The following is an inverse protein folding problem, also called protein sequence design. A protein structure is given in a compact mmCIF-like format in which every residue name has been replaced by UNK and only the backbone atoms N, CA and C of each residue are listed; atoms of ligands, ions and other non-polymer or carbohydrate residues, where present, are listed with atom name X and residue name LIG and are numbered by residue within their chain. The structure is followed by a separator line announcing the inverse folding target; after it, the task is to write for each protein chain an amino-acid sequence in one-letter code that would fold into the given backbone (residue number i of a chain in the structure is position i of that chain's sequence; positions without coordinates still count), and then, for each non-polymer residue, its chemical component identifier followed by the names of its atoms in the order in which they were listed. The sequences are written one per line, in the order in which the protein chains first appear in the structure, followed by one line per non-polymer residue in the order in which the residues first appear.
data_IF_602605658641
#
_entry.id   IF_602605658641
#
_cell.length_a   1.000
_cell.length_b   1.000
_cell.length_c   1.000
_cell.angle_alpha   90.00
_cell.angle_beta   90.00
_cell.angle_gamma   90.00
#
_symmetry.space_group_name_H-M   'P 1'
#
loop_
_entity.id
_entity.type
_entity.pdbx_description
1 polymer ?
#
# COMPACT_ATOMS: atom_id res chain seq x y z
N UNK A 1 38.57 27.70 5.73
CA UNK A 1 38.40 26.53 6.24
C UNK A 1 37.35 24.79 5.25
N UNK A 2 38.44 24.71 4.58
CA UNK A 2 38.03 23.84 3.65
C UNK A 2 37.89 22.43 4.17
N UNK A 3 36.59 21.90 4.12
CA UNK A 3 36.17 20.69 4.40
C UNK A 3 35.91 19.96 2.65
N UNK A 4 36.62 19.23 2.28
CA UNK A 4 36.56 18.14 1.57
C UNK A 4 35.49 16.85 2.40
N UNK A 5 34.90 16.42 1.17
CA UNK A 5 34.49 15.45 0.65
C UNK A 5 34.08 13.87 1.77
N UNK A 6 33.91 13.42 1.51
CA UNK A 6 32.93 12.28 0.35
C UNK A 6 31.81 11.87 0.03
N UNK A 7 31.56 11.64 -1.80
CA UNK A 7 30.72 10.72 -2.12
C UNK A 7 30.42 9.33 -1.46
N UNK A 8 29.34 8.97 -1.54
CA UNK A 8 28.45 7.94 -1.74
C UNK A 8 28.56 7.09 -2.69
N UNK A 9 28.83 6.39 -3.19
CA UNK A 9 29.07 5.26 -4.76
C UNK A 9 27.50 4.30 -4.75
N UNK A 10 27.47 4.70 -5.62
CA UNK A 10 25.80 3.82 -5.92
C UNK A 10 26.90 2.06 -5.84
N UNK A 11 25.41 1.17 -5.35
CA UNK A 11 25.63 -0.47 -5.11
C UNK A 11 24.51 -0.61 -5.84
N UNK A 12 23.95 -0.94 -6.83
CA UNK A 12 22.70 -1.93 -7.17
C UNK A 12 23.21 -3.33 -6.89
N UNK A 13 22.56 -3.56 -6.27
CA UNK A 13 22.27 -5.33 -5.78
C UNK A 13 21.45 -6.09 -6.18
N UNK A 14 21.48 -6.71 -7.72
CA UNK A 14 20.45 -7.40 -8.10
C UNK A 14 20.68 -8.78 -7.61
N UNK A 15 19.87 -9.73 -7.05
CA UNK A 15 20.32 -10.81 -6.53
C UNK A 15 20.55 -12.05 -8.23
N UNK A 16 21.11 -12.64 -8.17
CA UNK A 16 21.70 -13.86 -9.40
C UNK A 16 20.86 -15.12 -8.65
N UNK A 17 20.11 -15.83 -9.49
CA UNK A 17 20.13 -16.75 -9.72
C UNK A 17 20.95 -18.11 -9.47
N UNK A 18 20.76 -19.09 -8.83
CA UNK A 18 21.68 -19.88 -8.89
C UNK A 18 20.67 -21.46 -10.27
N UNK A 19 22.17 -21.59 -11.01
CA UNK A 19 22.03 -22.48 -12.25
C UNK A 19 22.22 -24.02 -11.19
N UNK A 20 21.33 -24.96 -11.67
CA UNK A 20 22.04 -26.28 -11.08
C UNK A 20 21.31 -27.36 -12.53
N UNK A 21 22.15 -27.70 -13.27
CA UNK A 21 22.12 -28.54 -14.21
C UNK A 21 21.97 -30.01 -13.50
N UNK A 22 20.74 -30.84 -13.91
CA UNK A 22 20.61 -32.42 -13.71
C UNK A 22 19.71 -32.53 -14.51
N UNK A 23 20.02 -33.32 -15.75
CA UNK A 23 19.22 -34.33 -16.99
C UNK A 23 19.24 -35.26 -15.86
N UNK A 24 17.36 -35.88 -16.26
CA UNK A 24 17.08 -36.89 -15.80
C UNK A 24 15.67 -37.06 -16.94
N UNK A 25 16.17 -36.81 -17.80
CA UNK A 25 15.34 -37.86 -18.99
C UNK A 25 14.35 -39.11 -17.87
N UNK A 26 12.92 -39.21 -18.34
CA UNK A 26 12.29 -40.43 -18.38
C UNK A 26 10.63 -39.60 -17.84
N UNK A 27 10.59 -39.30 -19.98
CA UNK A 27 9.16 -39.24 -20.43
C UNK A 27 8.36 -40.81 -20.24
N UNK A 28 7.50 -40.55 -19.66
CA UNK A 28 6.25 -41.61 -19.59
C UNK A 28 5.38 -41.56 -20.19
N UNK A 29 4.33 -41.91 -21.56
CA UNK A 29 3.66 -41.96 -22.48
C UNK A 29 2.98 -43.68 -22.70
N UNK A 30 1.90 -43.72 -22.88
CA UNK A 30 1.13 -44.96 -22.73
C UNK A 30 1.20 -45.66 -23.84
N UNK A 31 0.91 -47.03 -23.39
CA UNK A 31 1.11 -47.89 -24.47
C UNK A 31 -0.73 -48.34 -24.81
N UNK A 32 -0.61 -48.19 -26.48
CA UNK A 32 -2.30 -49.18 -26.77
C UNK A 32 -2.05 -50.08 -26.76
N UNK A 33 -3.37 -51.24 -26.26
CA UNK A 33 -3.36 -52.57 -26.35
C UNK A 33 -3.94 -53.03 -27.57
N UNK A 34 -3.79 -53.70 -28.55
CA UNK A 34 -3.46 -54.54 -29.58
C UNK A 34 -4.20 -56.17 -29.23
N UNK A 35 -5.71 -56.22 -29.64
CA UNK A 35 -6.35 -56.89 -29.14
C UNK A 35 -5.91 -58.50 -30.01
N UNK A 36 -5.73 -59.74 -29.33
CA UNK A 36 -5.79 -60.85 -30.11
C UNK A 36 -7.03 -61.63 -31.00
N UNK A 37 -6.86 -61.52 -32.27
CA UNK A 37 -8.57 -62.26 -32.92
C UNK A 37 -7.89 -63.51 -34.04
N UNK A 38 -7.78 -64.66 -33.34
CA UNK A 38 -8.57 -65.72 -33.98
C UNK A 38 -7.36 -65.89 -35.33
N UNK A 39 -6.65 -66.84 -34.69
CA UNK A 39 -5.88 -68.30 -36.09
C UNK A 39 -7.14 -69.18 -36.19
N UNK A 40 -7.81 -69.44 -37.56
CA UNK A 40 -8.63 -70.39 -37.66
C UNK A 40 -7.81 -71.57 -39.12
N UNK A 41 -7.63 -72.68 -39.19
CA UNK A 41 -7.28 -72.98 -40.65
C UNK A 41 -8.19 -74.35 -40.20
N UNK A 42 -9.46 -74.40 -41.23
CA UNK A 42 -9.84 -75.64 -41.80
C UNK A 42 -9.39 -75.72 -43.34
N UNK A 43 -9.39 -77.14 -43.98
CA UNK A 43 -9.94 -78.22 -43.72
C UNK A 43 -8.85 -79.23 -44.85
N UNK A 44 -8.46 -80.12 -44.54
CA UNK A 44 -9.11 -81.36 -45.40
C UNK A 44 -8.01 -82.53 -46.47
N UNK A 45 -7.43 -83.55 -45.99
CA UNK A 45 -7.39 -84.76 -46.67
C UNK A 45 -7.04 -85.23 -45.64
N UNK A 46 -7.27 -86.98 -45.41
CA UNK A 46 -7.96 -87.99 -46.35
C UNK A 46 -7.27 -88.86 -45.91
N UNK A 47 -7.58 -89.99 -45.63
CA UNK A 47 -7.18 -91.25 -45.61
C UNK A 47 -7.59 -92.54 -46.59
N UNK A 48 -7.30 -93.20 -46.89
CA UNK A 48 -6.90 -94.27 -46.54
C UNK A 48 -5.49 -95.60 -46.53
N UNK A 49 -5.03 -96.04 -46.00
CA UNK A 49 -4.38 -97.61 -46.32
C UNK A 49 -4.10 -98.83 -47.67
N UNK A 50 -3.17 -99.15 -47.45
CA UNK A 50 -2.88 -101.17 -47.99
C UNK A 50 -1.95 -100.38 -49.23
N UNK A 51 -1.21 -102.02 -48.88
CA UNK A 51 -0.51 -102.55 -50.00
C UNK A 51 -0.20 -102.73 -51.13
N UNK A 52 1.08 -102.63 -51.29
CA UNK A 52 1.26 -103.35 -52.48
C UNK A 52 3.25 -103.45 -53.02
N UNK A 53 3.70 -104.29 -52.40
CA UNK A 53 4.79 -105.00 -53.45
C UNK A 53 4.17 -105.53 -54.49
N UNK A 54 4.67 -104.56 -55.69
CA UNK A 54 4.40 -105.07 -56.95
C UNK A 54 4.37 -103.69 -58.55
N UNK A 55 5.97 -102.98 -58.32
CA UNK A 55 5.76 -102.04 -59.31
C UNK A 55 7.09 -101.88 -59.76
N UNK A 56 8.12 -102.82 -59.60
CA UNK A 56 8.84 -102.95 -60.59
C UNK A 56 8.82 -103.52 -61.83
N UNK A 57 8.15 -104.59 -61.81
CA UNK A 57 7.50 -105.27 -63.33
C UNK A 57 6.84 -104.50 -64.09
N UNK A 58 5.55 -103.59 -63.69
CA UNK A 58 4.81 -103.08 -63.99
C UNK A 58 5.43 -101.62 -64.90
N UNK A 59 6.43 -101.45 -64.42
CA UNK A 59 6.89 -99.90 -64.52
C UNK A 59 8.12 -100.23 -66.01
N UNK A 60 8.02 -101.57 -65.99
CA UNK A 60 9.15 -102.12 -66.94
C UNK A 60 8.48 -102.21 -68.19
N UNK A 61 7.71 -103.32 -67.71
CA UNK A 61 6.13 -103.59 -69.05
C UNK A 61 6.06 -102.09 -69.35
N UNK A 62 4.99 -100.91 -69.00
CA UNK A 62 5.09 -100.12 -69.23
C UNK A 62 6.27 -99.20 -70.10
N UNK A 63 7.47 -99.26 -69.75
CA UNK A 63 8.48 -98.39 -70.38
C UNK A 63 8.78 -99.26 -71.86
N UNK A 64 8.31 -100.84 -71.83
CA UNK A 64 8.91 -101.52 -72.96
C UNK A 64 7.66 -101.16 -73.52
N UNK A 65 6.31 -100.88 -72.86
CA UNK A 65 4.85 -100.94 -74.07
C UNK A 65 5.35 -98.89 -74.65
N UNK A 66 5.92 -98.29 -74.12
CA UNK A 66 5.68 -97.22 -74.48
C UNK A 66 7.02 -97.04 -75.47
N UNK A 67 8.30 -97.71 -75.29
CA UNK A 67 9.36 -97.74 -76.34
C UNK A 67 8.87 -97.95 -77.57
N UNK A 68 7.92 -99.74 -77.45
CA UNK A 68 6.89 -100.15 -78.62
C UNK A 68 6.30 -99.38 -79.10
N UNK A 69 5.18 -98.38 -78.18
CA UNK A 69 4.73 -97.49 -79.05
C UNK A 69 5.71 -96.36 -79.64
N UNK A 70 6.49 -95.88 -79.53
CA UNK A 70 7.41 -95.45 -80.03
C UNK A 70 8.23 -95.58 -81.07
N UNK A 71 8.77 -97.02 -81.11
CA UNK A 71 9.05 -97.92 -82.77
C UNK A 71 8.39 -97.90 -83.38
N UNK A 72 6.84 -98.25 -83.05
CA UNK A 72 5.62 -98.13 -84.03
C UNK A 72 5.47 -96.98 -84.25
N UNK A 73 5.67 -95.65 -83.44
CA UNK A 73 5.51 -93.98 -84.14
C UNK A 73 6.10 -93.66 -85.30
N UNK A 74 7.35 -94.66 -85.14
CA UNK A 74 8.44 -94.20 -85.81
C UNK A 74 9.02 -94.52 -87.57
N UNK A 75 8.49 -95.89 -87.22
CA UNK A 75 8.49 -96.88 -88.45
C UNK A 75 6.75 -95.99 -88.83
N UNK A 76 5.76 -95.65 -88.54
CA UNK A 76 5.29 -95.19 -89.51
C UNK A 76 5.44 -93.94 -89.90
N UNK A 77 6.12 -93.01 -88.89
CA UNK A 77 6.24 -91.85 -89.68
C UNK A 77 7.64 -91.67 -90.73
N UNK A 78 8.76 -93.12 -90.59
CA UNK A 78 9.46 -93.57 -92.15
C UNK A 78 8.46 -93.90 -93.47
N UNK A 79 7.61 -94.93 -92.89
CA UNK A 79 6.70 -95.49 -94.31
C UNK A 79 5.79 -94.22 -94.66
N UNK A 80 5.14 -93.01 -93.92
CA UNK A 80 4.95 -91.86 -94.64
C UNK A 80 5.57 -91.26 -95.39
N UNK A 81 7.35 -91.06 -94.94
CA UNK A 81 7.75 -90.28 -95.85
C UNK A 81 8.25 -88.90 -94.98
N UNK A 82 7.39 -88.35 -94.14
CA UNK A 82 7.29 -87.04 -93.84
C UNK A 82 5.86 -86.25 -93.79
N UNK A 83 5.87 -84.71 -93.42
CA UNK A 83 4.71 -83.99 -92.97
C UNK A 83 4.02 -83.96 -94.49
N UNK A 84 4.71 -83.37 -95.80
CA UNK A 84 3.53 -83.59 -97.29
C UNK A 84 3.17 -84.41 -97.37
N UNK A 85 3.47 -85.70 -97.25
CA UNK A 85 2.80 -86.68 -97.56
C UNK A 85 1.54 -86.82 -97.13
N UNK A 86 1.53 -86.37 -95.60
CA UNK A 86 0.58 -86.98 -94.55
C UNK A 86 -0.99 -86.65 -95.64
N UNK A 87 -0.81 -85.06 -95.74
CA UNK A 87 -1.71 -84.21 -96.54
C UNK A 87 -2.27 -84.31 -97.91
N UNK A 88 -1.53 -85.06 -98.57
CA UNK A 88 -1.94 -86.10 -99.83
C UNK A 88 -2.81 -86.91 -99.99
N UNK A 89 -4.07 -87.54 -100.81
CA UNK A 89 -4.99 -88.28 -100.37
C UNK A 89 -4.03 -89.62 -101.18
N UNK A 90 -4.42 -90.63 -100.59
CA UNK A 90 -4.13 -91.98 -100.16
C UNK A 90 -4.85 -92.47 -101.87
N UNK A 91 -4.13 -92.75 -103.11
CA UNK A 91 -4.68 -92.97 -104.32
C UNK A 91 -5.34 -94.83 -103.86
N UNK A 92 -6.44 -94.95 -103.77
CA UNK A 92 -7.08 -96.40 -103.04
C UNK A 92 -7.53 -96.83 -104.95
N UNK A 93 -7.30 -96.76 -105.66
CA UNK A 93 -7.87 -97.15 -107.16
C UNK A 93 -6.97 -98.28 -106.96
N UNK A 94 -8.02 -99.48 -107.31
CA UNK A 94 -7.75 -100.72 -107.69
C UNK A 94 -7.85 -101.73 -106.06
N UNK A 95 -7.86 -100.76 -104.94
CA UNK A 95 -8.51 -101.81 -104.03
C UNK A 95 -10.09 -101.87 -104.35
N UNK A 96 -10.50 -103.47 -104.36
CA UNK A 96 -11.80 -103.77 -104.22
C UNK A 96 -12.60 -102.85 -103.59
N UNK A 97 -13.40 -101.54 -104.05
CA UNK A 97 -14.50 -100.96 -103.67
C UNK A 97 -15.69 -101.82 -103.86
N UNK A 98 -15.72 -102.40 -104.39
CA UNK A 98 -16.73 -104.04 -104.93
C UNK A 98 -16.66 -104.94 -103.94
N UNK A 99 -17.93 -105.71 -102.88
CA UNK A 99 -17.74 -106.29 -102.07
C UNK A 99 -17.77 -107.90 -102.83
N UNK A 100 -18.18 -107.44 -104.30
CA UNK A 100 -18.44 -108.55 -104.90
C UNK A 100 -17.50 -109.27 -105.71
N UNK A 101 -16.11 -108.57 -105.50
CA UNK A 101 -14.79 -108.91 -106.52
C UNK A 101 -14.43 -110.07 -106.00
N UNK A 102 -14.00 -110.65 -104.77
CA UNK A 102 -13.78 -112.11 -104.48
C UNK A 102 -14.46 -112.89 -105.06
N UNK A 103 -15.76 -112.91 -105.36
CA UNK A 103 -16.65 -113.56 -105.50
C UNK A 103 -16.37 -113.76 -107.35
N UNK A 104 -15.99 -112.86 -107.48
CA UNK A 104 -15.73 -112.54 -109.44
C UNK A 104 -14.35 -113.65 -109.75
N UNK A 105 -13.45 -113.09 -108.65
CA UNK A 105 -11.85 -114.02 -109.04
C UNK A 105 -12.35 -115.14 -108.74
N UNK A 106 -13.05 -115.95 -107.77
CA UNK A 106 -13.33 -117.57 -107.48
C UNK A 106 -14.52 -117.75 -108.71
N UNK A 107 -15.17 -117.24 -109.30
CA UNK A 107 -16.55 -117.87 -110.31
C UNK A 107 -15.58 -117.49 -111.67
N UNK A 108 -14.55 -116.79 -111.78
CA UNK A 108 -13.41 -116.61 -113.43
C UNK A 108 -12.30 -118.05 -113.08
N UNK A 109 -11.78 -118.29 -111.84
CA UNK A 109 -11.35 -119.90 -111.43
C UNK A 109 -12.06 -120.87 -111.35
N UNK A 110 -12.86 -121.05 -111.27
CA UNK A 110 -14.12 -122.10 -111.54
C UNK A 110 -14.41 -122.71 -113.00
N UNK A 111 -14.68 -121.39 -113.56
CA UNK A 111 -15.15 -121.54 -115.37
C UNK A 111 -14.37 -121.94 -116.00
N UNK A 112 -12.78 -121.91 -115.79
CA UNK A 112 -11.11 -122.22 -115.85
C UNK A 112 -11.25 -123.89 -115.26
N UNK A 113 -11.97 -123.94 -113.91
CA UNK A 113 -11.73 -126.23 -113.95
C UNK A 113 -12.79 -126.50 -114.74
N UNK A 114 -14.02 -125.73 -114.89
CA UNK A 114 -14.38 -126.39 -115.91
C UNK A 114 -15.41 -126.50 -116.63
N UNK A 115 -13.82 -126.39 -117.64
CA UNK A 115 -13.82 -125.97 -118.93
C UNK A 115 -13.28 -127.41 -120.06
N UNK A 116 -14.15 -128.45 -120.51
CA UNK A 116 -13.25 -129.38 -120.82
C UNK A 116 -12.54 -129.48 -122.06
N UNK A 117 -12.90 -128.40 -122.97
CA UNK A 117 -11.96 -128.66 -124.28
C UNK A 117 -10.29 -128.40 -123.60
N UNK A 118 -9.97 -127.84 -122.22
CA UNK A 118 -8.75 -127.31 -122.05
C UNK A 118 -7.67 -128.53 -121.51
N UNK A 119 -6.67 -129.02 -122.03
CA UNK A 119 -5.12 -129.45 -121.48
C UNK A 119 -5.47 -129.49 -120.32
N UNK A 120 -5.04 -130.41 -119.39
CA UNK A 120 -4.74 -130.11 -117.95
C UNK A 120 -3.79 -129.37 -117.52
N UNK A 121 -2.66 -129.47 -118.41
CA UNK A 121 -0.96 -128.66 -118.12
C UNK A 121 -1.70 -126.56 -118.52
N UNK A 122 -2.53 -126.56 -119.57
CA UNK A 122 -3.41 -125.15 -119.82
C UNK A 122 -4.02 -124.44 -118.55
N UNK A 123 -5.05 -125.47 -118.10
CA UNK A 123 -5.65 -125.39 -116.76
C UNK A 123 -5.06 -124.60 -115.62
N UNK A 124 -3.95 -125.89 -115.75
CA UNK A 124 -3.07 -125.19 -114.34
C UNK A 124 -2.54 -123.77 -114.17
N UNK A 125 -1.96 -123.99 -115.91
CA UNK A 125 -1.25 -122.27 -116.29
C UNK A 125 -2.14 -120.71 -115.99
N UNK A 126 -3.20 -121.65 -116.83
CA UNK A 126 -4.32 -120.27 -116.22
C UNK A 126 -5.03 -120.13 -114.78
N UNK A 127 -5.21 -120.98 -114.43
CA UNK A 127 -5.54 -120.96 -112.92
C UNK A 127 -4.27 -120.33 -112.18
N UNK A 128 -2.61 -120.89 -112.14
CA UNK A 128 -2.06 -119.75 -111.76
C UNK A 128 -1.65 -118.52 -112.01
N UNK A 129 -1.91 -118.25 -113.47
CA UNK A 129 -1.89 -116.53 -113.91
C UNK A 129 -3.08 -116.02 -113.00
N UNK A 130 -4.53 -116.70 -112.78
CA UNK A 130 -5.28 -115.87 -112.18
C UNK A 130 -5.14 -115.70 -110.77
N UNK A 131 -4.79 -117.14 -109.58
CA UNK A 131 -4.04 -116.72 -108.59
C UNK A 131 -2.51 -116.10 -108.34
N UNK A 132 -2.03 -115.63 -109.39
CA UNK A 132 -0.85 -114.76 -109.09
C UNK A 132 -1.42 -113.06 -109.28
N UNK A 133 -2.67 -112.96 -110.26
CA UNK A 133 -3.04 -111.42 -110.13
C UNK A 133 -3.98 -111.28 -108.84
N UNK A 134 -4.45 -112.56 -108.62
CA UNK A 134 -5.44 -112.43 -107.30
C UNK A 134 -4.30 -112.07 -105.88
N UNK A 135 -3.11 -112.32 -106.15
CA UNK A 135 -1.81 -112.50 -104.92
C UNK A 135 -1.06 -111.04 -105.19
N UNK A 136 -1.02 -110.86 -106.35
CA UNK A 136 -0.47 -109.24 -106.58
C UNK A 136 -1.58 -107.95 -106.20
N UNK A 137 -2.91 -108.32 -106.30
CA UNK A 137 -3.92 -107.34 -106.33
C UNK A 137 -4.13 -107.33 -104.26
N UNK A 138 -3.77 -108.84 -103.74
CA UNK A 138 -4.09 -109.01 -102.24
C UNK A 138 -2.54 -107.99 -102.00
N UNK A 139 -1.45 -107.94 -102.47
CA UNK A 139 -0.10 -107.25 -102.05
C UNK A 139 -0.37 -106.17 -101.74
N UNK A 140 -0.84 -105.26 -103.13
CA UNK A 140 -1.35 -103.68 -103.28
C UNK A 140 -1.90 -103.77 -101.94
N UNK A 141 -3.53 -103.77 -102.05
CA UNK A 141 -4.02 -104.01 -100.85
C UNK A 141 -3.81 -103.73 -99.52
N UNK A 142 -2.81 -105.14 -99.20
CA UNK A 142 -2.16 -104.74 -97.96
C UNK A 142 -0.95 -104.13 -97.54
N UNK A 143 -0.52 -103.30 -98.94
CA UNK A 143 0.70 -102.13 -98.83
C UNK A 143 -0.42 -100.86 -98.59
N UNK A 144 -1.38 -100.60 -99.20
CA UNK A 144 -2.26 -99.49 -98.81
C UNK A 144 -2.97 -99.68 -97.52
N UNK A 145 -3.37 -100.67 -96.82
CA UNK A 145 -3.87 -100.86 -95.78
C UNK A 145 -2.58 -99.99 -94.59
N UNK A 146 -1.35 -100.87 -94.92
CA UNK A 146 -0.38 -100.75 -94.34
C UNK A 146 -0.11 -98.89 -94.29
N UNK A 147 -0.28 -98.24 -95.81
CA UNK A 147 -0.17 -96.37 -95.87
C UNK A 147 -1.13 -95.76 -94.55
N UNK A 148 -2.37 -96.50 -95.21
CA UNK A 148 -3.54 -95.88 -94.29
C UNK A 148 -3.17 -95.99 -92.76
N UNK A 149 -3.11 -97.07 -92.30
CA UNK A 149 -2.16 -97.33 -90.60
C UNK A 149 -1.39 -96.87 -90.24
N UNK A 150 0.01 -96.68 -91.26
CA UNK A 150 1.33 -95.69 -90.84
C UNK A 150 0.25 -94.37 -90.86
N UNK A 151 -0.47 -93.75 -91.61
CA UNK A 151 -1.02 -91.96 -91.38
C UNK A 151 -1.72 -92.04 -89.99
N UNK A 152 -2.82 -92.91 -90.27
CA UNK A 152 -3.68 -93.04 -88.50
C UNK A 152 -3.00 -93.11 -87.52
N UNK A 153 -1.37 -93.51 -87.52
CA UNK A 153 -0.80 -93.69 -86.27
C UNK A 153 -0.09 -92.32 -86.28
N UNK A 154 0.53 -91.72 -87.41
CA UNK A 154 1.27 -90.01 -87.18
C UNK A 154 0.08 -89.29 -86.58
N UNK A 155 -0.97 -89.17 -87.23
CA UNK A 155 -1.91 -88.11 -87.33
C UNK A 155 -2.43 -88.38 -85.75
N UNK A 156 -2.84 -89.21 -85.13
CA UNK A 156 -3.22 -89.53 -83.55
C UNK A 156 -1.95 -88.90 -82.73
N UNK A 157 -0.38 -89.38 -82.75
CA UNK A 157 0.85 -88.88 -82.46
C UNK A 157 0.36 -87.55 -82.26
N UNK A 158 0.52 -86.41 -83.91
CA UNK A 158 0.46 -85.17 -83.94
C UNK A 158 -1.06 -84.54 -83.32
N UNK A 159 -2.00 -85.38 -82.90
CA UNK A 159 -3.42 -84.71 -82.61
C UNK A 159 -2.71 -84.57 -81.21
N UNK A 160 -2.64 -85.68 -80.51
CA UNK A 160 -1.84 -86.06 -78.84
C UNK A 160 -0.87 -84.72 -78.54
N UNK A 161 0.38 -84.64 -79.22
CA UNK A 161 1.56 -83.47 -79.45
C UNK A 161 0.57 -82.10 -79.06
N UNK A 162 0.14 -82.09 -80.32
CA UNK A 162 -0.60 -80.45 -80.29
C UNK A 162 -1.76 -80.17 -79.08
N UNK A 163 -2.35 -81.24 -78.60
CA UNK A 163 -3.19 -81.48 -77.59
C UNK A 163 -2.53 -80.74 -76.47
N UNK A 164 -1.11 -81.83 -75.86
CA UNK A 164 -0.25 -81.44 -74.78
C UNK A 164 -0.01 -79.84 -75.04
N UNK A 165 0.56 -79.12 -75.70
CA UNK A 165 0.83 -77.81 -76.17
C UNK A 165 -0.29 -76.75 -76.10
N UNK A 166 -1.30 -77.40 -76.28
CA UNK A 166 -2.15 -76.39 -76.13
C UNK A 166 -2.39 -76.03 -74.33
N UNK A 167 -2.71 -77.69 -73.94
CA UNK A 167 -2.52 -77.47 -72.50
C UNK A 167 -1.78 -76.75 -71.67
N UNK A 168 -0.35 -76.85 -72.21
CA UNK A 168 0.93 -75.99 -71.97
C UNK A 168 0.39 -74.66 -72.16
N UNK A 169 0.39 -74.01 -73.04
CA UNK A 169 -0.41 -72.53 -73.52
C UNK A 169 -1.27 -72.36 -72.95
N UNK A 170 -2.27 -73.19 -72.37
CA UNK A 170 -3.20 -72.18 -71.78
C UNK A 170 -3.02 -72.00 -70.20
N UNK A 171 -2.30 -73.28 -69.99
CA UNK A 171 -1.54 -73.00 -68.46
C UNK A 171 -0.87 -71.50 -68.40
N UNK A 172 0.21 -71.26 -69.78
CA UNK A 172 1.14 -69.91 -68.95
C UNK A 172 0.25 -69.16 -69.58
N UNK A 173 -0.61 -69.03 -70.48
CA UNK A 173 -1.90 -68.09 -70.65
C UNK A 173 -3.10 -67.83 -69.21
N UNK A 174 -3.02 -68.64 -68.31
CA UNK A 174 -3.41 -68.39 -66.99
C UNK A 174 -2.63 -68.20 -66.16
N UNK A 175 -1.35 -68.27 -66.22
CA UNK A 175 -0.35 -67.63 -64.71
C UNK A 175 -0.28 -66.08 -65.75
N UNK A 176 -0.32 -65.89 -66.69
CA UNK A 176 -0.14 -64.87 -67.32
C UNK A 176 -0.98 -63.46 -67.00
N UNK A 177 -2.62 -64.15 -67.61
CA UNK A 177 -3.38 -63.53 -66.76
C UNK A 177 -3.84 -63.25 -65.20
N UNK A 178 -3.56 -64.03 -64.72
CA UNK A 178 -3.57 -64.09 -62.93
C UNK A 178 -2.27 -63.14 -62.66
N UNK A 179 -1.22 -62.82 -63.74
CA UNK A 179 0.12 -61.59 -63.18
C UNK A 179 -0.46 -60.64 -63.34
N UNK A 180 -1.48 -60.75 -64.47
CA UNK A 180 -1.91 -59.00 -65.31
C UNK A 180 -2.87 -58.51 -64.16
N UNK A 181 -3.52 -59.34 -63.84
CA UNK A 181 -4.60 -58.79 -62.35
C UNK A 181 -4.09 -58.45 -61.45
N UNK A 182 -3.57 -59.33 -60.94
CA UNK A 182 -2.45 -59.14 -59.21
C UNK A 182 -1.80 -57.64 -59.82
N UNK A 183 -0.96 -57.48 -61.10
CA UNK A 183 0.02 -56.70 -61.19
C UNK A 183 -0.85 -55.10 -61.60
N UNK A 184 -2.50 -55.36 -62.42
CA UNK A 184 -3.65 -54.23 -61.66
C UNK A 184 -3.95 -53.99 -60.42
N UNK A 185 -4.24 -54.92 -59.87
CA UNK A 185 -4.67 -54.03 -58.65
C UNK A 185 -3.51 -54.01 -57.63
N UNK A 186 -2.08 -54.41 -58.03
CA UNK A 186 -1.38 -53.10 -57.00
C UNK A 186 -1.07 -52.27 -57.46
N UNK A 187 -1.18 -51.61 -59.06
CA UNK A 187 -1.23 -50.68 -59.39
C UNK A 187 -2.16 -49.72 -58.89
N UNK A 188 -3.48 -50.31 -58.82
CA UNK A 188 -4.80 -49.79 -58.49
C UNK A 188 -4.30 -48.91 -57.07
N UNK A 189 -3.47 -49.84 -56.43
CA UNK A 189 -3.71 -50.08 -54.74
C UNK A 189 -2.47 -48.51 -54.66
N UNK A 190 -1.90 -48.90 -55.63
CA UNK A 190 -0.48 -48.12 -55.05
C UNK A 190 -0.75 -46.57 -56.03
N UNK A 191 -1.73 -46.34 -56.68
CA UNK A 191 -2.36 -45.02 -56.98
C UNK A 191 -3.26 -44.57 -56.06
N UNK A 192 -3.94 -45.05 -55.40
CA UNK A 192 -4.82 -44.69 -54.15
C UNK A 192 -3.87 -44.71 -52.90
N UNK A 193 -2.91 -45.65 -52.67
CA UNK A 193 -2.20 -44.95 -51.70
C UNK A 193 -1.17 -43.89 -51.85
N UNK A 194 -0.77 -43.63 -53.18
CA UNK A 194 0.10 -42.71 -53.43
C UNK A 194 -0.83 -41.13 -53.20
N UNK A 195 -2.27 -41.06 -53.95
CA UNK A 195 -3.29 -40.31 -53.36
C UNK A 195 -2.99 -39.92 -52.03
N UNK A 196 -3.40 -41.04 -51.39
CA UNK A 196 -3.83 -40.66 -49.68
C UNK A 196 -2.34 -40.04 -49.43
N UNK A 197 -1.65 -40.40 -49.60
CA UNK A 197 -0.46 -39.78 -49.08
C UNK A 197 -0.30 -38.04 -49.63
N UNK A 198 -0.77 -37.57 -50.48
CA UNK A 198 -0.42 -36.27 -51.11
C UNK A 198 -1.87 -36.08 -50.60
N UNK A 199 -2.80 -36.06 -50.37
CA UNK A 199 -3.45 -35.70 -49.24
C UNK A 199 -3.61 -35.32 -47.68
N UNK A 200 -2.95 -36.66 -47.36
CA UNK A 200 -2.06 -36.32 -46.03
C UNK A 200 -1.59 -35.02 -46.05
N UNK A 201 -0.40 -34.84 -46.59
CA UNK A 201 1.07 -34.10 -47.15
C UNK A 201 0.51 -32.84 -46.90
N UNK A 202 -0.93 -32.47 -47.89
CA UNK A 202 -1.53 -31.58 -48.36
C UNK A 202 -2.05 -31.23 -46.82
N UNK A 203 -2.81 -31.63 -46.55
CA UNK A 203 -3.12 -31.56 -44.99
C UNK A 203 -2.61 -31.07 -44.12
N UNK A 204 -1.56 -31.84 -43.89
CA UNK A 204 -0.44 -31.67 -42.53
C UNK A 204 0.44 -30.19 -43.48
N UNK A 205 0.62 -29.98 -44.33
CA UNK A 205 1.15 -28.64 -44.87
C UNK A 205 0.20 -27.27 -44.17
N UNK A 206 -1.30 -27.85 -44.38
CA UNK A 206 -2.93 -26.30 -44.47
C UNK A 206 -2.48 -25.93 -43.18
N UNK A 207 -2.36 -27.54 -41.82
CA UNK A 207 -2.68 -27.25 -40.59
C UNK A 207 -0.83 -26.43 -40.17
N UNK A 208 -0.26 -27.09 -40.38
CA UNK A 208 0.75 -26.20 -39.77
C UNK A 208 1.18 -24.70 -40.90
N UNK A 209 0.56 -24.57 -41.68
CA UNK A 209 0.51 -22.99 -42.39
C UNK A 209 -0.19 -22.12 -41.69
N UNK A 210 -1.87 -22.86 -40.70
CA UNK A 210 -2.67 -22.16 -39.96
C UNK A 210 -2.43 -21.97 -38.55
N UNK A 211 -1.26 -22.85 -38.05
CA UNK A 211 -0.52 -23.06 -37.21
C UNK A 211 0.62 -21.61 -36.71
N UNK A 212 1.19 -21.82 -37.83
CA UNK A 212 2.34 -20.65 -38.17
C UNK A 212 1.62 -19.38 -37.89
N UNK A 213 0.27 -18.86 -38.69
CA UNK A 213 -0.66 -17.87 -38.88
C UNK A 213 -1.00 -17.40 -37.72
N UNK A 214 -1.43 -18.37 -36.68
CA UNK A 214 -2.09 -18.12 -35.69
C UNK A 214 -1.00 -17.88 -34.89
N UNK A 215 0.56 -18.21 -34.76
CA UNK A 215 0.89 -18.19 -33.63
C UNK A 215 1.49 -16.10 -33.78
N UNK A 216 1.34 -16.35 -35.63
CA UNK A 216 2.58 -14.57 -35.49
C UNK A 216 1.07 -13.85 -35.25
N UNK A 217 -0.60 -14.33 -35.27
CA UNK A 217 -1.37 -13.15 -35.14
C UNK A 217 -1.64 -13.02 -33.28
N UNK A 218 -1.06 -13.79 -32.60
CA UNK A 218 -1.47 -13.98 -31.31
C UNK A 218 0.13 -13.34 -30.99
N UNK A 219 0.85 -13.37 -31.71
CA UNK A 219 2.70 -12.43 -31.17
C UNK A 219 1.99 -10.87 -31.11
N UNK A 220 1.54 -10.88 -32.28
CA UNK A 220 1.66 -9.27 -32.98
C UNK A 220 0.02 -8.75 -32.23
N UNK A 221 -0.72 -9.46 -31.84
CA UNK A 221 -1.86 -8.73 -30.58
C UNK A 221 -1.20 -9.06 -29.04
N UNK A 222 -0.40 -9.85 -28.81
CA UNK A 222 0.45 -9.70 -27.94
C UNK A 222 1.39 -8.39 -27.57
N UNK A 223 1.82 -8.37 -28.95
CA UNK A 223 3.13 -6.68 -28.69
C UNK A 223 1.78 -5.44 -28.54
N UNK A 224 0.93 -5.55 -29.45
CA UNK A 224 -0.04 -4.62 -29.75
C UNK A 224 -0.85 -4.43 -28.02
N UNK A 225 -1.35 -5.63 -27.84
CA UNK A 225 -1.24 -4.99 -26.02
C UNK A 225 -0.46 -4.57 -25.00
N UNK A 226 0.44 -5.06 -25.32
CA UNK A 226 1.70 -4.35 -24.70
C UNK A 226 1.94 -3.26 -24.92
N UNK A 227 2.01 -2.89 -26.10
CA UNK A 227 1.61 -1.33 -26.34
C UNK A 227 1.22 -0.77 -25.54
N UNK A 228 -0.31 -0.87 -26.26
CA UNK A 228 -1.33 0.02 -25.20
C UNK A 228 -1.56 -0.04 -23.74
N UNK A 229 -0.60 -1.34 -22.90
CA UNK A 229 -0.51 -1.26 -21.37
C UNK A 229 0.90 -0.32 -21.03
N UNK A 230 1.77 -0.22 -22.33
CA UNK A 230 2.98 0.33 -21.34
C UNK A 230 2.55 2.13 -21.53
N UNK A 231 1.54 2.52 -23.06
CA UNK A 231 1.02 3.47 -22.95
C UNK A 231 -0.08 4.45 -21.71
N UNK A 232 -0.80 3.11 -21.57
CA UNK A 232 -1.54 3.15 -19.88
C UNK A 232 -0.62 3.16 -18.60
N UNK A 233 0.70 2.27 -18.38
CA UNK A 233 1.00 3.01 -17.84
C UNK A 233 1.83 4.45 -17.66
N UNK A 234 2.10 5.04 -18.54
CA UNK A 234 2.92 6.12 -19.09
C UNK A 234 1.62 7.60 -18.77
N UNK A 235 0.49 7.22 -18.84
CA UNK A 235 -0.54 8.36 -18.73
C UNK A 235 -0.84 7.74 -16.68
N UNK A 236 -0.83 6.44 -16.55
CA UNK A 236 -0.94 7.04 -14.81
C UNK A 236 0.00 7.28 -14.11
N UNK A 237 1.55 7.40 -14.78
CA UNK A 237 2.51 7.91 -14.11
C UNK A 237 2.48 9.35 -14.15
N UNK A 238 2.07 9.69 -15.53
CA UNK A 238 1.98 11.41 -15.51
C UNK A 238 0.67 12.48 -14.75
N UNK A 239 -0.59 11.28 -14.34
CA UNK A 239 -1.42 11.47 -13.69
C UNK A 239 -1.03 11.63 -12.06
N UNK A 240 0.08 10.43 -11.90
CA UNK A 240 0.42 10.25 -10.28
C UNK A 240 1.19 11.93 -10.04
N UNK A 241 2.31 12.00 -11.00
CA UNK A 241 3.00 13.30 -10.82
C UNK A 241 2.41 14.04 -10.92
N UNK A 242 1.06 15.03 -11.51
CA UNK A 242 0.64 16.07 -11.35
C UNK A 242 -0.19 15.84 -9.94
N UNK A 243 -1.13 15.07 -9.80
CA UNK A 243 -1.30 14.98 -7.92
C UNK A 243 -0.58 14.88 -7.38
N UNK A 244 0.75 14.56 -7.14
CA UNK A 244 2.02 14.95 -6.22
C UNK A 244 2.45 16.34 -6.67
N UNK A 245 2.44 16.66 -7.44
CA UNK A 245 2.55 18.43 -7.69
C UNK A 245 1.33 19.21 -6.96
N UNK A 246 0.18 18.81 -7.26
CA UNK A 246 -0.75 19.62 -6.82
C UNK A 246 -0.39 19.32 -5.07
N UNK A 247 -0.30 17.82 -4.53
CA UNK A 247 -0.59 18.05 -3.04
C UNK A 247 0.88 19.25 -2.52
N UNK A 248 1.90 18.77 -3.39
CA UNK A 248 2.91 20.09 -2.66
C UNK A 248 2.81 20.84 -2.97
N UNK A 249 2.23 21.59 -3.48
CA UNK A 249 1.27 22.89 -4.19
C UNK A 249 0.75 23.83 -2.30
N UNK A 250 -0.41 22.68 -2.74
CA UNK A 250 -1.28 22.83 -1.72
C UNK A 250 -0.66 22.74 -0.27
N UNK A 251 0.33 22.03 0.19
CA UNK A 251 0.94 21.68 1.16
C UNK A 251 2.12 22.98 1.75
N UNK A 252 2.46 23.79 0.09
CA UNK A 252 3.30 24.71 0.43
C UNK A 252 2.73 26.25 0.76
N UNK A 253 0.97 26.06 0.49
CA UNK A 253 0.30 26.90 0.76
C UNK A 253 -0.10 27.28 1.83
N UNK A 254 -0.86 25.73 2.21
CA UNK A 254 -1.15 25.73 4.21
C UNK A 254 0.39 25.92 5.03
N UNK A 255 1.20 25.78 4.66
CA UNK A 255 2.76 26.45 5.40
C UNK A 255 2.54 27.85 5.48
N UNK A 256 2.20 28.45 3.79
CA UNK A 256 2.58 29.96 4.32
C UNK A 256 1.40 30.69 4.93
N UNK A 257 0.17 30.08 4.88
CA UNK A 257 -0.85 30.54 5.91
C UNK A 257 -0.68 30.76 7.24
N UNK A 258 -0.17 29.62 7.61
CA UNK A 258 0.31 28.81 8.65
C UNK A 258 1.57 30.23 9.45
N UNK A 259 2.09 30.05 8.45
CA UNK A 259 3.45 31.43 8.97
C UNK A 259 2.72 32.69 9.43
N UNK A 260 2.09 32.79 7.79
CA UNK A 260 1.28 34.76 8.65
C UNK A 260 0.43 34.30 9.53
N UNK A 261 -0.38 33.47 9.80
CA UNK A 261 -0.52 33.05 11.09
C UNK A 261 0.06 33.44 12.26
N UNK A 262 1.15 32.93 12.43
CA UNK A 262 1.75 32.67 13.52
C UNK A 262 2.95 34.19 13.76
N UNK A 263 3.18 34.85 12.57
CA UNK A 263 3.34 36.30 12.53
C UNK A 263 2.79 37.15 13.10
N UNK A 264 1.07 37.20 12.47
CA UNK A 264 -0.31 37.76 12.90
C UNK A 264 0.15 38.06 14.85
N UNK A 265 0.02 36.83 15.01
CA UNK A 265 -0.06 36.13 16.55
C UNK A 265 1.38 36.71 17.05
N UNK A 266 2.31 36.67 17.05
CA UNK A 266 3.87 37.66 17.42
C UNK A 266 3.34 39.11 17.56
N UNK A 267 2.89 39.93 16.65
CA UNK A 267 3.27 41.06 16.28
C UNK A 267 1.78 41.47 17.23
N UNK A 268 0.84 40.73 17.70
CA UNK A 268 -0.46 40.64 19.07
C UNK A 268 0.26 40.47 19.88
N UNK A 269 1.61 39.60 20.38
CA UNK A 269 1.71 39.24 21.38
C UNK A 269 2.63 40.55 21.65
N UNK A 270 3.09 40.99 20.74
CA UNK A 270 4.68 42.60 20.91
C UNK A 270 3.37 43.57 20.96
N UNK A 271 2.15 43.69 20.42
CA UNK A 271 1.54 44.52 20.92
C UNK A 271 0.68 44.93 22.44
N UNK A 272 0.69 43.54 22.76
CA UNK A 272 0.18 43.41 24.30
C UNK A 272 1.12 43.58 24.99
N UNK A 273 2.43 43.45 24.84
CA UNK A 273 3.33 43.39 26.13
C UNK A 273 4.05 45.22 25.93
N UNK A 274 3.62 45.33 25.04
CA UNK A 274 3.98 47.00 24.71
C UNK A 274 3.27 47.89 25.42
N UNK A 275 1.79 47.49 25.17
CA UNK A 275 0.32 48.10 26.30
C UNK A 275 0.79 47.94 27.28
N UNK A 276 1.22 46.80 27.99
CA UNK A 276 1.47 46.50 29.84
C UNK A 276 3.09 46.92 29.98
N UNK A 277 4.04 47.46 29.04
CA UNK A 277 5.37 48.16 29.77
C UNK A 277 4.37 49.81 29.86
N UNK A 278 3.73 50.26 29.06
CA UNK A 278 3.70 51.61 28.87
C UNK A 278 2.90 52.00 30.08
N UNK A 279 1.76 50.77 30.89
CA UNK A 279 0.85 50.77 31.55
C UNK A 279 1.59 50.71 32.75
N UNK A 280 2.68 49.86 33.07
CA UNK A 280 3.78 49.95 34.34
C UNK A 280 4.66 51.21 34.23
N UNK A 281 5.04 51.61 33.44
CA UNK A 281 5.63 53.11 33.63
C UNK A 281 4.44 54.24 33.74
N UNK A 282 3.40 54.11 33.48
CA UNK A 282 2.33 54.94 34.00
C UNK A 282 2.07 54.75 35.58
N UNK A 283 2.07 53.78 35.74
CA UNK A 283 1.21 53.57 36.93
C UNK A 283 2.76 53.86 38.15
N UNK A 284 4.35 53.59 37.81
CA UNK A 284 4.79 53.80 38.57
C UNK A 284 5.07 55.62 38.35
N UNK A 285 4.82 55.90 37.34
CA UNK A 285 4.73 57.89 37.22
C UNK A 285 3.56 57.98 38.46
N UNK A 286 2.90 57.52 38.57
CA UNK A 286 1.82 57.88 39.45
C UNK A 286 1.97 57.58 40.61
N UNK A 287 2.73 56.47 40.95
CA UNK A 287 3.03 55.95 42.41
C UNK A 287 4.10 57.15 42.82
N UNK A 288 5.00 57.66 41.86
CA UNK A 288 6.30 58.35 42.88
C UNK A 288 6.14 59.71 42.69
N UNK A 289 4.62 60.11 41.86
CA UNK A 289 4.04 61.57 41.98
C UNK A 289 3.00 61.34 43.72
N UNK A 290 2.11 60.50 43.93
CA UNK A 290 1.49 59.80 44.88
C UNK A 290 2.52 60.31 46.03
N UNK A 291 4.00 59.40 46.26
CA UNK A 291 4.95 59.48 47.40
C UNK A 291 5.46 61.11 47.28
N UNK A 292 6.00 61.46 46.24
CA UNK A 292 5.97 63.06 46.66
C UNK A 292 4.87 63.72 47.19
N UNK A 293 3.63 63.73 46.71
CA UNK A 293 2.88 64.19 47.58
C UNK A 293 2.15 63.99 49.21
N UNK A 294 2.62 62.63 49.26
CA UNK A 294 2.48 62.23 50.54
C UNK A 294 3.58 62.97 51.46
N UNK A 295 5.25 63.13 51.29
CA UNK A 295 6.28 63.47 51.32
C UNK A 295 5.83 64.64 52.03
N UNK A 296 5.43 65.78 50.83
CA UNK A 296 5.33 66.72 50.96
C UNK A 296 3.77 67.17 52.22
N UNK A 297 2.66 66.20 52.03
CA UNK A 297 1.88 66.69 53.06
C UNK A 297 2.34 66.25 54.74
N UNK A 298 2.99 65.05 54.49
CA UNK A 298 3.79 64.64 56.07
C UNK A 298 4.68 65.99 56.47
N UNK A 299 5.31 66.78 55.59
CA UNK A 299 5.82 68.09 56.01
C UNK A 299 4.90 69.15 56.41
N UNK A 300 4.16 68.76 55.70
CA UNK A 300 3.12 70.42 55.71
C UNK A 300 2.70 69.83 57.37
N UNK A 301 2.18 68.47 57.76
CA UNK A 301 1.71 68.25 59.16
C UNK A 301 2.61 68.39 60.02
N UNK A 302 3.49 68.41 60.01
CA UNK A 302 4.30 68.44 60.94
C UNK A 302 4.68 70.03 61.40
N UNK A 303 5.50 70.75 60.04
CA UNK A 303 4.97 72.40 60.36
C UNK A 303 4.11 72.66 61.02
N UNK A 304 2.99 72.37 60.81
CA UNK A 304 1.51 73.05 61.49
C UNK A 304 1.66 72.05 62.80
N UNK A 305 2.15 71.12 63.13
CA UNK A 305 2.05 70.70 64.70
C UNK A 305 3.14 71.54 65.31
N UNK A 306 4.23 71.94 64.72
CA UNK A 306 5.94 73.02 65.06
C UNK A 306 4.97 74.47 65.25
N UNK A 307 3.77 74.98 64.41
CA UNK A 307 3.28 75.93 64.53
C UNK A 307 2.19 76.47 65.48
N UNK A 308 1.44 75.35 65.85
CA UNK A 308 0.82 74.81 66.90
C UNK A 308 0.70 74.94 68.44
N UNK A 309 2.60 74.11 68.39
CA UNK A 309 3.09 74.26 69.87
C UNK A 309 3.47 75.84 70.27
N UNK A 310 4.39 76.22 68.79
CA UNK A 310 4.87 77.89 69.23
C UNK A 310 3.40 78.84 69.84
N UNK A 311 2.46 78.03 69.16
CA UNK A 311 0.93 79.50 69.52
C UNK A 311 0.47 78.82 70.59
N UNK A 312 0.58 77.62 71.22
CA UNK A 312 0.27 77.38 73.00
C UNK A 312 1.43 77.79 73.56
N UNK A 313 2.70 78.20 73.11
CA UNK A 313 3.93 78.47 73.87
C UNK A 313 3.57 80.18 74.50
N UNK A 314 2.88 80.96 72.78
CA UNK A 314 2.96 82.15 73.41
C UNK A 314 1.39 82.48 73.99
N UNK A 315 0.41 81.71 73.91
CA UNK A 315 -0.87 81.50 74.86
C UNK A 315 -0.52 81.38 76.19
N UNK A 316 0.85 80.27 76.37
CA UNK A 316 1.22 80.71 78.44
C UNK A 316 2.02 81.22 78.80
N UNK A 317 2.90 82.05 77.17
CA UNK A 317 3.16 83.21 77.91
C UNK A 317 2.51 84.83 77.91
N UNK A 318 1.20 84.55 77.51
CA UNK A 318 0.32 85.65 77.50
C UNK A 318 -0.81 85.49 78.98
N UNK A 319 -0.82 83.96 79.10
CA UNK A 319 -1.34 84.12 80.74
C UNK A 319 -0.53 84.14 82.01
N UNK A 320 0.54 84.17 81.54
CA UNK A 320 1.52 84.80 82.56
C UNK A 320 2.05 85.97 82.56
N UNK A 321 1.80 86.51 81.47
CA UNK A 321 1.55 87.96 81.47
C UNK A 321 0.47 88.91 82.40
N UNK A 322 -1.11 87.99 82.07
CA UNK A 322 -2.16 88.58 82.07
C UNK A 322 -2.58 87.97 83.54
N UNK A 323 -1.76 87.18 84.53
CA UNK A 323 -1.67 86.40 85.68
C UNK A 323 -0.34 87.52 86.95
N UNK A 324 0.58 88.12 85.72
CA UNK A 324 1.07 89.45 86.80
C UNK A 324 0.64 90.21 86.64
N UNK A 325 -0.06 90.69 85.74
CA UNK A 325 -1.25 92.16 85.63
C UNK A 325 -1.96 92.27 86.21
N UNK A 326 -2.62 91.07 86.31
CA UNK A 326 -4.09 90.87 88.00
C UNK A 326 -2.89 90.89 88.99
N UNK A 327 -1.89 90.32 89.50
CA UNK A 327 -1.42 90.50 90.55
C UNK A 327 -1.26 91.80 91.09
N UNK A 328 -0.05 92.67 89.84
CA UNK A 328 -0.19 94.19 90.17
C UNK A 328 -1.34 95.00 90.04
N UNK A 329 -2.29 94.36 89.93
CA UNK A 329 -3.81 95.49 89.66
C UNK A 329 -4.26 94.90 91.24
N UNK A 330 -3.90 93.89 92.16
CA UNK A 330 -4.31 93.96 93.20
C UNK A 330 -3.57 94.15 94.05
N UNK A 331 -2.21 94.60 93.59
CA UNK A 331 -0.91 95.32 94.61
C UNK A 331 -1.19 96.54 94.32
N UNK A 332 -1.97 97.25 93.06
CA UNK A 332 -1.98 98.35 93.22
C UNK A 332 -3.42 98.71 93.93
N UNK A 333 -4.45 97.72 94.04
CA UNK A 333 -5.77 98.21 95.10
C UNK A 333 -5.37 98.45 96.36
N UNK A 334 -4.85 96.82 96.76
CA UNK A 334 -4.23 97.10 98.01
C UNK A 334 -3.61 98.56 98.59
N UNK A 335 -2.36 98.63 97.77
CA UNK A 335 -1.32 100.01 98.09
C UNK A 335 -2.03 100.89 98.00
N UNK A 336 -3.23 101.29 97.57
CA UNK A 336 -4.50 102.41 96.83
C UNK A 336 -5.26 102.54 98.64
N UNK A 337 -5.65 101.18 99.02
CA UNK A 337 -6.52 101.14 100.03
C UNK A 337 -5.46 101.58 101.47
N UNK A 338 -4.26 100.99 101.48
CA UNK A 338 -3.48 101.65 102.58
C UNK A 338 -3.12 102.92 102.22
N UNK A 339 -2.40 103.33 101.18
CA UNK A 339 -2.79 104.89 101.46
C UNK A 339 -4.15 105.51 102.21
N UNK A 340 -5.36 105.21 101.55
CA UNK A 340 -6.37 105.85 102.29
C UNK A 340 -6.54 105.63 103.58
N UNK A 341 -5.79 104.33 104.11
CA UNK A 341 -5.92 104.36 105.69
C UNK A 341 -4.93 105.04 105.96
N UNK A 342 -4.07 105.17 105.32
CA UNK A 342 -2.58 106.09 106.05
C UNK A 342 -2.94 107.36 105.98
N UNK A 343 -4.16 108.07 104.60
CA UNK A 343 -4.36 109.19 104.86
C UNK A 343 -5.52 109.36 105.88
N UNK A 344 -6.49 108.67 106.13
CA UNK A 344 -7.51 108.40 107.00
C UNK A 344 -6.29 108.75 108.69
N UNK A 345 -5.57 108.08 108.76
CA UNK A 345 -4.71 107.71 110.30
C UNK A 345 -4.03 109.31 110.08
N UNK A 346 -3.37 109.93 108.80
CA UNK A 346 -2.96 111.21 109.19
C UNK A 346 -4.16 112.16 109.41
N UNK A 347 -5.16 112.56 109.07
CA UNK A 347 -6.38 113.17 109.31
C UNK A 347 -6.82 113.03 110.70
N UNK A 348 -7.04 111.87 111.44
CA UNK A 348 -6.86 111.67 112.80
C UNK A 348 -6.09 111.97 113.49
N UNK A 349 -4.62 111.90 113.12
CA UNK A 349 -3.32 112.45 114.22
C UNK A 349 -3.45 114.02 113.97
N UNK A 350 -3.73 114.69 112.13
CA UNK A 350 -4.27 116.03 112.50
C UNK A 350 -5.08 116.59 113.78
N UNK A 351 -6.41 116.18 113.76
CA UNK A 351 -7.52 116.63 114.50
C UNK A 351 -6.75 116.12 116.03
N UNK A 352 -6.15 114.63 116.41
CA UNK A 352 -6.03 114.84 118.03
C UNK A 352 -4.93 115.63 117.99
N UNK A 353 -3.85 116.24 117.32
CA UNK A 353 -2.77 117.10 117.77
C UNK A 353 -3.95 118.82 117.61
N UNK A 354 -4.48 119.36 116.63
CA UNK A 354 -5.26 119.93 117.09
C UNK A 354 -5.85 120.46 118.04
N UNK A 355 -7.18 119.24 118.42
CA UNK A 355 -7.30 119.17 119.61
C UNK A 355 -6.17 118.93 120.86
N UNK A 356 -5.06 118.48 120.80
CA UNK A 356 -4.07 118.64 122.00
C UNK A 356 -3.76 119.98 121.88
N UNK A 357 -3.02 121.20 120.56
CA UNK A 357 -3.03 122.57 120.94
C UNK A 357 -4.12 123.27 121.51
N UNK A 358 -5.55 122.84 121.24
CA UNK A 358 -6.54 123.11 121.94
C UNK A 358 -6.42 123.25 123.50
N UNK A 359 -6.37 121.96 123.91
CA UNK A 359 -6.06 121.90 124.76
C UNK A 359 -5.03 122.61 125.84
N UNK A 360 -4.07 122.94 125.41
CA UNK A 360 -2.71 123.38 125.48
C UNK A 360 -3.16 124.91 125.72
N UNK A 361 -4.11 125.32 124.28
CA UNK A 361 -4.19 126.87 124.63
C UNK A 361 -5.60 127.11 126.43
N UNK A 362 -6.46 125.81 126.39
CA UNK A 362 -7.12 125.85 127.63
C UNK A 362 -6.44 126.17 128.86
N UNK A 363 -4.82 124.95 128.64
CA UNK A 363 -4.42 125.21 130.29
C UNK A 363 -3.93 126.39 130.40
N UNK A 364 -2.97 127.22 129.16
CA UNK A 364 -2.58 128.19 129.58
C UNK A 364 -3.31 129.07 130.12
N UNK A 365 -4.93 129.39 128.90
CA UNK A 365 -5.83 130.40 129.27
C UNK A 365 -6.62 130.09 131.11
N UNK A 366 -6.42 128.99 131.76
CA UNK A 366 -6.62 128.52 132.97
C UNK A 366 -5.54 129.09 134.34
N UNK A 367 -4.04 128.85 133.59
CA UNK A 367 -2.98 129.37 133.90
C UNK A 367 -2.89 130.78 134.35
N UNK A 368 -3.10 131.45 133.60
CA UNK A 368 -3.25 132.91 132.93
C UNK A 368 -4.59 133.51 134.26
N UNK A 369 -5.86 132.82 134.15
CA UNK A 369 -6.53 133.36 134.68
C UNK A 369 -6.36 132.92 136.46
N UNK A 370 -5.80 131.80 136.83
CA UNK A 370 -5.03 131.36 137.86
C UNK A 370 -4.16 132.46 139.06
N UNK A 371 -3.54 132.88 137.87
CA UNK A 371 -2.51 134.52 138.56
C UNK A 371 -3.20 135.43 138.24
N UNK A 372 -3.80 135.98 137.60
CA UNK A 372 -4.79 137.04 137.74
C UNK A 372 -5.91 137.03 139.31
N UNK A 373 -6.11 136.07 139.70
CA UNK A 373 -6.73 135.35 141.08
C UNK A 373 -5.59 135.46 142.18
N UNK A 374 -5.15 135.25 141.83
CA UNK A 374 -3.62 134.93 143.22
C UNK A 374 -3.05 136.43 143.19
N UNK A 375 -3.19 137.36 141.75
CA UNK A 375 -2.78 138.67 141.94
C UNK A 375 -4.27 139.64 142.73
N UNK A 376 -4.86 139.70 142.51
CA UNK A 376 -6.21 139.78 143.09
C UNK A 376 -6.49 139.58 144.23
N UNK A 377 -6.36 138.84 144.86
CA UNK A 377 -6.35 137.83 146.19
C UNK A 377 -4.81 138.45 147.11
N UNK A 378 -3.66 138.61 146.31
CA UNK A 378 -2.63 139.60 147.55
C UNK A 378 -3.20 141.09 147.51
N UNK A 379 -3.58 141.61 146.01
CA UNK A 379 -4.38 143.43 146.45
C UNK A 379 -4.83 143.41 147.34
N UNK A 380 -5.93 142.30 147.93
CA UNK A 380 -7.05 142.42 149.23
C UNK A 380 -6.37 142.44 150.32
N UNK A 381 -5.58 141.40 150.10
CA UNK A 381 -4.36 141.40 151.45
C UNK A 381 -3.91 142.08 151.88
N UNK A 382 -2.84 143.03 151.03
CA UNK A 382 -2.14 144.01 151.31
C UNK A 382 -3.19 145.31 151.96
N UNK A 383 -4.81 145.62 151.25
CA UNK A 383 -5.74 146.38 151.65
C UNK A 383 -6.01 146.21 152.87
N UNK A 384 -5.98 145.07 153.60
CA UNK A 384 -6.61 144.82 154.90
C UNK A 384 -5.12 144.87 155.51
N UNK A 385 -3.80 144.76 155.34
CA UNK A 385 -2.68 144.83 156.43
C UNK A 385 -2.62 146.45 156.59
N UNK A 386 -3.07 147.55 155.42
CA UNK A 386 -3.23 148.83 155.78
C UNK A 386 -4.03 149.62 156.51
N UNK A 387 -5.28 148.51 157.07
CA UNK A 387 -6.61 149.08 157.50
C UNK A 387 -6.22 148.59 159.16
N UNK A 388 -5.02 147.21 159.17
CA UNK A 388 -4.45 146.93 160.53
C UNK A 388 -3.78 147.83 161.03
N UNK A 389 -2.63 148.46 159.74
CA UNK A 389 -2.06 149.62 160.49
C UNK A 389 -2.53 150.46 160.79
N UNK A 390 -3.67 150.98 160.26
CA UNK A 390 -4.42 152.30 160.81
C UNK A 390 -4.74 152.46 161.99
N UNK A 391 -5.66 150.55 162.30
CA UNK A 391 -6.36 150.60 163.83
C UNK A 391 -5.62 150.63 164.70
N UNK A 392 -3.89 150.23 164.22
CA UNK A 392 -3.03 149.98 165.29
C UNK A 392 -2.45 151.33 165.64
N UNK A 393 -2.77 152.11 164.69
CA UNK A 393 -1.78 153.79 165.22
C UNK A 393 -3.52 154.36 166.37
N UNK A 394 -4.37 154.21 165.62
CA UNK A 394 -5.89 154.47 166.35
C UNK A 394 -5.56 154.07 167.84
N UNK A 395 -5.25 152.65 168.04
CA UNK A 395 -5.48 152.33 169.22
C UNK A 395 -4.12 153.10 170.33
N UNK A 396 -2.94 153.03 169.59
CA UNK A 396 -2.17 153.73 170.51
C UNK A 396 -2.38 154.97 170.60
N UNK A 397 -3.09 155.92 169.98
CA UNK A 397 -3.23 157.29 170.37
C UNK A 397 -4.45 157.40 171.33
N UNK A 398 -5.56 156.30 171.45
CA UNK A 398 -7.23 156.40 172.18
C UNK A 398 -6.05 155.32 173.68
N UNK A 399 -4.65 154.68 173.89
CA UNK A 399 -4.31 154.35 174.86
C UNK A 399 -3.60 155.59 175.54
N UNK A 400 -2.90 156.78 174.88
CA UNK A 400 -2.17 158.13 175.12
C UNK A 400 -2.95 158.94 175.82
N UNK A 401 -4.78 159.31 175.49
CA UNK A 401 -5.04 160.17 175.85
C UNK A 401 -6.00 159.27 176.66
N UNK A 402 -6.26 158.54 177.35
CA UNK A 402 -6.85 157.56 178.52
C UNK A 402 -5.68 157.79 179.58
N UNK A 403 -4.36 158.03 179.31
CA UNK A 403 -3.85 158.22 180.46
C UNK A 403 -3.58 159.29 180.78
N UNK A 404 -3.28 160.78 179.81
CA UNK A 404 -3.30 162.01 180.40
C UNK A 404 -4.74 162.39 180.73
N UNK A 405 -6.12 161.89 180.87
CA UNK A 405 -7.60 162.51 181.58
C UNK A 405 -7.50 162.02 182.69
N UNK A 406 -6.87 160.81 183.03
CA UNK A 406 -7.11 159.91 184.63
C UNK A 406 -6.08 161.15 185.26
N UNK A 407 -5.15 161.78 185.05
CA UNK A 407 -4.14 162.63 185.85
C UNK A 407 -4.68 163.92 186.11
N UNK A 408 -6.22 164.28 185.45
CA UNK A 408 -6.24 165.82 185.53
C UNK A 408 -7.75 165.69 186.16
N UNK A 409 -7.83 165.23 186.96
CA UNK A 409 -9.23 165.25 187.74
C UNK A 409 -9.05 164.18 189.05
N UNK A 410 -7.65 164.70 189.79
CA UNK A 410 -7.02 165.11 191.20
C UNK A 410 -6.70 166.62 190.67
N UNK A 411 -7.45 167.42 191.93
CA UNK A 411 -7.34 168.78 192.12
C UNK A 411 -8.23 169.45 191.06
N UNK A 412 -9.65 170.39 191.96
CA UNK A 412 -9.22 170.84 192.80
C UNK A 412 -10.74 171.47 193.20
N UNK A 413 -11.42 172.17 194.14
CA UNK A 413 -11.02 171.67 195.39
C UNK A 413 -11.46 170.98 196.54
#
# INVERSE_FOLDING_TARGET
MEKVLPTVDAALKQPQAPKSLKHKSKNKRPSPTYAAATGTPASGAGEPHHHHHHHHHHHHRSEEEKLRELLTSKIAEIEVGGDENLELPIDLTGIYQDESVPEHVVSAMQTVVDDAELSAEDKVEKLSAQLKKASEEMSLLQKKIGEINARCIVMKQRKSAVTTELAKVNGSKGKLEQLCRELQKQNKLIVTESRRIADEEDQKRRELSAQFQKTIEEVSAKMDQQGKDYVTSLKENENLQQKLKSFLEQYAAREEHFQRQLEAKDLTVQLAEAKLQHQVELTHREAEKAKLTMEKAKEFAEREVQLQMQLNGYSEKFDVVQDTLAKSNEMFTTFRAEMDKMSKQTKKLEKENLALKKKCDEYDRGAITSIQEQVKSAEETQKLLEKIKKLENLCRQLQAERKSLQERADSTP
#
